data_IF_216240778049
#
_entry.id   IF_216240778049
#
_cell.length_a   1.000
_cell.length_b   1.000
_cell.length_c   1.000
_cell.angle_alpha   90.00
_cell.angle_beta   90.00
_cell.angle_gamma   90.00
#
_symmetry.space_group_name_H-M   'P 1'
#
loop_
_entity.id
_entity.type
_entity.pdbx_description
1 polymer ?
#
# COMPACT_ATOMS: atom_id res chain seq x y z
N UNK A 1 57.13 30.77 21.35
CA UNK A 1 56.75 32.40 21.71
C UNK A 1 55.68 31.96 22.17
N UNK A 2 54.89 32.22 23.26
CA UNK A 2 54.99 33.37 24.56
C UNK A 2 54.13 34.03 24.43
N UNK A 3 53.33 35.45 25.35
CA UNK A 3 53.41 33.94 26.82
C UNK A 3 51.95 34.67 27.25
N UNK A 4 50.89 34.24 27.77
CA UNK A 4 50.38 34.36 29.31
C UNK A 4 48.97 33.67 29.06
N UNK A 5 48.39 32.65 30.34
CA UNK A 5 48.54 32.81 31.86
C UNK A 5 48.66 33.91 32.71
N UNK A 6 48.18 33.69 34.07
CA UNK A 6 47.11 32.55 34.41
C UNK A 6 46.86 33.28 35.86
N UNK A 7 45.42 33.27 36.40
CA UNK A 7 45.14 32.96 37.60
C UNK A 7 44.10 32.23 38.28
N UNK A 8 44.19 31.50 39.23
CA UNK A 8 42.84 30.80 39.82
C UNK A 8 42.82 31.17 41.32
N UNK A 9 41.82 31.32 41.94
CA UNK A 9 41.68 31.44 43.20
C UNK A 9 40.28 30.54 43.79
N UNK A 10 39.65 29.43 44.02
CA UNK A 10 39.81 28.61 45.50
C UNK A 10 38.71 29.54 46.34
N UNK A 11 38.25 28.45 46.39
CA UNK A 11 36.74 28.02 47.60
C UNK A 11 37.53 28.33 48.88
N UNK A 12 36.74 28.66 49.69
CA UNK A 12 35.57 27.89 50.85
C UNK A 12 34.76 28.30 51.30
N UNK A 13 33.18 27.32 51.58
CA UNK A 13 32.48 27.40 52.64
C UNK A 13 32.04 28.88 53.29
N UNK A 14 30.98 28.95 54.08
CA UNK A 14 29.83 28.87 54.15
C UNK A 14 28.49 29.60 54.53
N UNK A 15 27.22 29.35 54.70
CA UNK A 15 26.18 28.69 54.22
C UNK A 15 24.75 29.07 55.09
N UNK A 16 23.56 28.28 55.01
CA UNK A 16 22.41 28.28 54.62
C UNK A 16 21.53 29.50 52.98
N UNK A 17 20.64 28.57 53.01
CA UNK A 17 19.88 28.53 53.70
C UNK A 17 17.97 28.43 53.04
N UNK A 18 18.22 27.83 51.66
CA UNK A 18 16.78 27.58 51.25
C UNK A 18 16.25 26.47 50.15
N UNK A 19 15.40 25.76 50.44
CA UNK A 19 15.20 24.26 49.37
C UNK A 19 13.92 24.31 48.89
N UNK A 20 13.69 24.61 47.55
CA UNK A 20 13.10 24.49 46.82
C UNK A 20 12.95 22.97 46.47
N UNK A 21 11.91 21.75 46.62
CA UNK A 21 12.10 20.70 45.92
C UNK A 21 11.59 20.57 44.08
N UNK A 22 11.44 20.10 43.80
CA UNK A 22 10.27 20.08 42.56
C UNK A 22 9.61 18.85 43.00
N UNK A 23 8.27 19.13 42.34
CA UNK A 23 6.87 18.25 43.01
C UNK A 23 6.39 17.74 41.29
N UNK A 24 6.55 16.01 41.78
CA UNK A 24 5.88 15.77 40.01
C UNK A 24 4.43 15.36 40.95
N UNK A 25 3.34 16.57 40.10
CA UNK A 25 2.31 16.10 40.26
C UNK A 25 0.87 16.85 39.13
N UNK A 26 1.11 16.19 37.44
CA UNK A 26 0.31 16.91 36.97
C UNK A 26 -0.35 15.88 35.81
N UNK A 27 -0.51 14.66 36.14
CA UNK A 27 -0.93 13.65 34.94
C UNK A 27 -2.49 13.22 35.50
N UNK A 28 -2.79 13.77 36.13
CA UNK A 28 -4.68 13.26 36.38
C UNK A 28 -5.50 14.40 36.00
N UNK A 29 -6.21 15.33 34.89
CA UNK A 29 -6.87 15.86 34.98
C UNK A 29 -7.55 15.96 33.60
N UNK A 30 -7.23 14.41 32.81
CA UNK A 30 -8.07 14.20 31.37
C UNK A 30 -9.22 13.02 31.62
N UNK A 31 -9.15 12.30 33.30
CA UNK A 31 -10.24 11.67 33.73
C UNK A 31 -11.32 12.16 34.40
N UNK A 32 -12.14 13.19 33.72
CA UNK A 32 -13.43 13.53 34.11
C UNK A 32 -13.79 14.39 33.32
N UNK A 33 -14.55 13.88 32.07
CA UNK A 33 -15.48 14.51 31.22
C UNK A 33 -16.29 13.44 30.67
N UNK A 34 -16.13 12.22 30.83
CA UNK A 34 -16.61 10.96 30.72
C UNK A 34 -17.12 9.72 31.56
N UNK A 35 -18.56 10.56 32.62
CA UNK A 35 -18.74 9.76 33.71
C UNK A 35 -20.04 10.41 33.70
N UNK A 36 -20.91 11.16 33.35
CA UNK A 36 -22.26 11.98 33.54
C UNK A 36 -23.75 11.44 32.35
N UNK A 37 -23.25 10.33 31.46
CA UNK A 37 -23.73 9.89 30.30
C UNK A 37 -24.27 8.77 30.72
N UNK A 38 -24.14 7.85 31.93
CA UNK A 38 -25.20 7.01 32.40
C UNK A 38 -25.85 7.06 33.11
N UNK A 39 -26.25 8.01 34.33
CA UNK A 39 -27.01 7.99 34.96
C UNK A 39 -28.28 9.15 34.44
N UNK A 40 -28.72 9.06 32.93
CA UNK A 40 -29.94 9.95 32.69
C UNK A 40 -30.99 9.24 32.27
N UNK A 41 -30.99 7.25 31.97
CA UNK A 41 -31.58 7.40 31.29
C UNK A 41 -32.23 6.05 32.74
N UNK A 42 -33.08 6.34 32.99
CA UNK A 42 -32.79 4.98 34.69
C UNK A 42 -34.32 5.61 35.81
N UNK A 43 -35.67 6.47 34.91
CA UNK A 43 -36.79 6.12 35.45
C UNK A 43 -38.14 6.62 34.65
N UNK A 44 -38.94 6.18 34.83
CA UNK A 44 -40.80 6.23 34.47
C UNK A 44 -40.56 6.11 32.88
N UNK A 45 -41.77 4.40 33.16
CA UNK A 45 -42.15 4.36 31.45
C UNK A 45 -43.37 4.61 31.75
N UNK A 46 -44.64 3.84 31.56
CA UNK A 46 -45.65 4.51 30.80
C UNK A 46 -46.52 6.15 30.57
N UNK A 47 -46.33 6.66 29.79
CA UNK A 47 -47.43 5.93 28.72
C UNK A 47 -47.57 6.70 27.28
N UNK A 48 -48.43 6.76 26.68
CA UNK A 48 -48.64 6.87 25.51
C UNK A 48 -48.61 5.51 24.22
N UNK A 49 -48.84 4.75 24.10
CA UNK A 49 -49.74 3.98 22.79
C UNK A 49 -49.93 5.12 22.06
N UNK A 50 -49.48 5.39 20.80
CA UNK A 50 -50.16 5.65 19.28
C UNK A 50 -49.51 5.58 18.21
N UNK A 51 -50.04 5.43 17.07
CA UNK A 51 -48.96 6.17 15.76
C UNK A 51 -47.89 5.18 15.57
N UNK A 52 -47.94 3.40 15.88
CA UNK A 52 -47.17 2.49 14.79
C UNK A 52 -48.33 2.51 13.60
N UNK A 53 -48.19 3.13 12.66
CA UNK A 53 -48.97 3.33 11.25
C UNK A 53 -48.94 4.03 10.52
N UNK A 54 -48.41 4.68 9.55
CA UNK A 54 -48.72 4.98 8.11
C UNK A 54 -46.78 5.19 8.00
N UNK A 55 -46.58 4.60 6.30
CA UNK A 55 -45.89 4.79 5.32
C UNK A 55 -45.34 3.25 5.05
N UNK A 56 -46.51 2.65 4.90
CA UNK A 56 -46.37 1.34 3.35
C UNK A 56 -47.50 1.66 2.68
N UNK A 57 -47.37 2.60 1.66
CA UNK A 57 -47.90 2.39 0.19
C UNK A 57 -47.55 3.50 -0.53
N UNK A 58 -47.89 3.18 -1.94
CA UNK A 58 -47.28 4.04 -3.34
C UNK A 58 -45.96 4.23 -3.26
N UNK A 59 -44.96 3.21 -4.06
CA UNK A 59 -45.53 3.50 -5.22
C UNK A 59 -45.30 2.12 -6.36
N UNK A 60 -46.68 1.35 -6.68
CA UNK A 60 -46.87 0.30 -7.60
C UNK A 60 -48.13 0.74 -8.33
N UNK A 61 -48.45 1.24 -9.53
CA UNK A 61 -49.58 1.95 -10.01
C UNK A 61 -48.81 1.99 -11.80
N UNK A 62 -48.61 0.84 -12.28
CA UNK A 62 -48.89 1.92 -13.75
C UNK A 62 -48.44 -0.38 -14.61
N UNK A 63 -49.58 -0.94 -14.81
CA UNK A 63 -49.83 -1.24 -15.79
C UNK A 63 -51.34 -2.41 -15.93
N UNK A 64 -51.94 -2.16 -17.35
CA UNK A 64 -52.55 -3.26 -18.19
C UNK A 64 -53.28 -2.65 -19.06
N UNK A 65 -53.30 -3.36 -20.16
CA UNK A 65 -54.79 -3.41 -21.39
C UNK A 65 -53.88 -2.10 -22.13
N UNK A 66 -54.51 -2.92 -23.51
CA UNK A 66 -54.82 -3.87 -23.96
C UNK A 66 -54.38 -4.16 -25.88
N UNK A 67 -54.59 -5.21 -26.28
CA UNK A 67 -54.28 -5.91 -27.42
C UNK A 67 -55.57 -5.63 -29.01
N UNK A 68 -54.56 -5.21 -30.01
CA UNK A 68 -55.12 -6.14 -31.34
C UNK A 68 -54.55 -5.70 -32.30
N UNK A 69 -54.53 -6.28 -33.58
CA UNK A 69 -53.93 -5.98 -34.67
C UNK A 69 -53.26 -7.35 -35.34
N UNK A 70 -53.36 -7.86 -36.99
CA UNK A 70 -52.53 -8.66 -37.33
C UNK A 70 -52.33 -8.13 -38.63
N UNK A 71 -51.20 -7.91 -39.01
CA UNK A 71 -50.29 -8.24 -40.28
C UNK A 71 -49.35 -8.82 -40.79
N UNK A 72 -48.74 -9.51 -41.67
CA UNK A 72 -47.63 -9.40 -42.08
C UNK A 72 -47.89 -9.10 -43.79
N UNK A 73 -46.63 -8.94 -44.02
CA UNK A 73 -45.63 -9.60 -45.14
C UNK A 73 -44.82 -10.54 -45.45
N UNK A 74 -43.76 -11.01 -45.94
CA UNK A 74 -42.91 -11.38 -46.67
C UNK A 74 -41.54 -10.47 -46.70
N UNK A 75 -40.29 -11.37 -46.42
CA UNK A 75 -39.03 -11.25 -47.03
C UNK A 75 -38.48 -10.19 -47.76
N UNK A 76 -37.22 -9.37 -47.29
CA UNK A 76 -36.05 -9.37 -48.52
C UNK A 76 -34.88 -9.86 -47.02
N UNK A 77 -33.86 -10.55 -47.69
CA UNK A 77 -32.41 -10.42 -46.97
C UNK A 77 -31.31 -9.71 -47.03
N UNK A 78 -31.06 -9.31 -46.48
CA UNK A 78 -29.03 -8.90 -46.44
C UNK A 78 -28.29 -8.55 -44.83
N UNK A 79 -27.17 -9.30 -45.28
CA UNK A 79 -26.75 -9.36 -44.24
C UNK A 79 -26.07 -8.41 -43.21
N UNK A 80 -26.05 -8.34 -41.85
CA UNK A 80 -25.29 -6.84 -40.93
C UNK A 80 -24.82 -7.68 -39.47
N UNK A 81 -23.24 -7.98 -39.70
CA UNK A 81 -22.89 -8.47 -38.42
C UNK A 81 -22.94 -7.05 -37.63
N UNK A 82 -23.57 -7.01 -36.80
CA UNK A 82 -23.29 -5.45 -36.10
C UNK A 82 -22.25 -5.58 -35.02
N UNK A 83 -21.14 -5.39 -35.68
CA UNK A 83 -19.76 -5.50 -34.50
C UNK A 83 -19.80 -4.42 -33.48
N UNK A 84 -19.69 -4.52 -32.32
CA UNK A 84 -20.00 -4.13 -31.39
C UNK A 84 -18.50 -3.36 -31.27
N UNK A 85 -18.71 -1.69 -31.43
CA UNK A 85 -17.66 -1.22 -31.64
C UNK A 85 -17.65 -0.27 -30.47
N UNK A 86 -16.89 -0.48 -29.63
CA UNK A 86 -16.20 -0.53 -28.04
C UNK A 86 -15.64 0.96 -28.34
N UNK A 87 -16.16 1.80 -28.00
CA UNK A 87 -15.52 3.11 -27.84
C UNK A 87 -14.20 3.65 -27.31
N UNK A 88 -13.31 2.81 -27.24
CA UNK A 88 -12.10 2.90 -26.81
C UNK A 88 -11.58 4.32 -27.24
N UNK A 89 -11.61 5.50 -26.23
CA UNK A 89 -11.54 7.03 -26.32
C UNK A 89 -9.94 6.85 -26.14
N UNK A 90 -8.85 6.22 -26.45
CA UNK A 90 -7.79 6.17 -26.42
C UNK A 90 -7.29 7.69 -26.28
N UNK A 91 -7.77 8.22 -25.16
CA UNK A 91 -7.08 9.85 -24.43
C UNK A 91 -5.05 9.53 -24.48
N UNK A 92 -4.73 9.09 -25.47
CA UNK A 92 -2.92 9.01 -26.14
C UNK A 92 -3.10 10.88 -26.00
N UNK A 93 -2.51 11.44 -24.91
CA UNK A 93 -2.33 12.77 -24.59
C UNK A 93 -0.93 12.77 -25.39
N UNK A 94 -0.36 12.91 -26.23
CA UNK A 94 1.14 12.81 -26.60
C UNK A 94 1.65 13.85 -26.56
N UNK A 95 2.61 14.16 -25.29
CA UNK A 95 2.76 14.90 -25.07
C UNK A 95 3.70 15.40 -25.86
N UNK A 96 4.20 15.76 -27.28
CA UNK A 96 4.39 15.89 -28.66
C UNK A 96 5.71 17.68 -28.44
N UNK A 97 5.46 18.25 -27.37
CA UNK A 97 5.74 19.26 -26.70
C UNK A 97 6.70 18.62 -25.16
N UNK A 98 6.69 17.66 -24.85
CA UNK A 98 7.69 17.65 -23.43
C UNK A 98 9.42 16.97 -24.10
N UNK A 99 9.21 16.96 -25.12
CA UNK A 99 10.74 16.33 -25.39
C UNK A 99 12.17 17.57 -25.98
N UNK A 100 12.41 18.41 -25.10
CA UNK A 100 13.25 19.08 -25.17
C UNK A 100 14.39 19.64 -23.65
N UNK A 101 13.16 19.11 -22.60
CA UNK A 101 13.69 18.92 -20.78
C UNK A 101 14.47 17.74 -20.78
N UNK A 102 15.80 18.06 -20.15
CA UNK A 102 16.87 16.87 -19.78
C UNK A 102 15.99 16.26 -18.53
N UNK A 103 16.01 14.59 -18.83
CA UNK A 103 15.71 13.45 -18.05
C UNK A 103 16.95 13.41 -16.83
N UNK A 104 16.68 12.84 -15.58
CA UNK A 104 17.39 12.26 -14.73
C UNK A 104 18.86 11.93 -15.06
N UNK A 105 19.62 13.09 -15.06
CA UNK A 105 21.33 12.21 -15.79
C UNK A 105 21.86 11.75 -14.50
N UNK A 106 22.11 10.41 -13.90
CA UNK A 106 22.83 9.60 -12.81
C UNK A 106 24.46 9.99 -13.00
N UNK A 107 25.03 10.91 -13.92
CA UNK A 107 26.84 11.25 -13.88
C UNK A 107 26.73 12.46 -13.42
N UNK A 108 25.41 13.20 -12.83
CA UNK A 108 25.48 14.24 -12.32
C UNK A 108 25.34 14.35 -10.76
N UNK A 109 25.25 12.77 -10.32
CA UNK A 109 25.32 12.76 -9.05
C UNK A 109 26.38 13.05 -7.76
N UNK A 110 25.67 14.47 -6.92
CA UNK A 110 26.50 14.64 -6.02
C UNK A 110 25.83 13.77 -4.65
N UNK A 111 27.05 13.72 -3.78
CA UNK A 111 27.10 12.52 -2.29
C UNK A 111 27.58 13.85 -1.02
N UNK A 112 26.93 14.01 -0.49
CA UNK A 112 27.07 14.89 0.97
C UNK A 112 26.75 14.25 2.28
N UNK A 113 28.25 13.66 2.76
CA UNK A 113 28.21 12.75 3.67
C UNK A 113 27.63 12.94 5.00
N UNK A 114 27.24 12.66 5.73
CA UNK A 114 26.54 12.54 7.81
C UNK A 114 27.59 13.20 8.31
N UNK A 115 28.21 14.03 9.22
CA UNK A 115 29.38 14.22 10.23
C UNK A 115 28.68 13.39 11.40
N UNK A 116 27.69 13.00 11.89
CA UNK A 116 27.27 12.43 12.83
C UNK A 116 26.77 11.15 12.52
N UNK A 117 27.17 10.21 12.19
CA UNK A 117 26.29 8.65 11.52
C UNK A 117 25.97 8.18 13.03
N UNK A 118 25.04 7.69 12.82
CA UNK A 118 23.88 7.10 13.56
C UNK A 118 24.64 5.19 14.02
N UNK A 119 23.89 4.94 15.24
CA UNK A 119 24.01 3.14 15.16
C UNK A 119 23.02 2.77 14.57
N UNK A 120 23.70 1.40 13.99
CA UNK A 120 22.56 0.59 13.48
C UNK A 120 21.73 0.16 14.77
N UNK A 121 20.42 0.27 14.33
CA UNK A 121 19.69 -0.82 15.62
C UNK A 121 19.81 -2.34 15.28
N UNK A 122 19.63 -3.17 16.72
CA UNK A 122 19.53 -4.36 16.55
C UNK A 122 18.18 -4.81 15.46
N UNK A 123 18.71 -5.83 14.81
CA UNK A 123 17.56 -6.46 13.76
C UNK A 123 16.39 -6.94 15.03
N UNK A 124 16.66 -7.65 15.75
CA UNK A 124 15.44 -7.76 16.23
C UNK A 124 14.48 -6.91 16.97
N UNK A 125 14.76 -5.52 17.12
CA UNK A 125 14.34 -4.24 17.44
C UNK A 125 13.30 -3.21 16.72
N UNK A 126 13.61 -3.44 14.85
CA UNK A 126 13.27 -2.77 14.14
C UNK A 126 11.87 -3.23 13.94
N UNK A 127 11.20 -2.22 14.28
CA UNK A 127 9.55 -1.89 13.71
C UNK A 127 9.62 -1.11 12.31
N UNK A 128 8.99 -1.41 11.24
CA UNK A 128 8.83 -1.06 10.02
C UNK A 128 8.38 0.59 10.08
N UNK A 129 9.07 0.94 9.31
CA UNK A 129 9.30 2.41 8.83
C UNK A 129 9.52 3.10 9.85
N UNK A 130 9.47 3.15 11.00
CA UNK A 130 9.89 3.78 12.28
C UNK A 130 11.77 4.81 12.24
N UNK A 131 12.66 4.04 11.96
CA UNK A 131 13.76 4.30 12.13
C UNK A 131 14.16 4.33 10.28
N UNK A 132 15.06 5.24 10.41
CA UNK A 132 15.82 5.62 9.09
C UNK A 132 17.28 5.58 8.95
N UNK A 133 18.03 5.34 7.46
CA UNK A 133 19.27 5.49 7.88
C UNK A 133 20.13 7.40 7.46
N UNK A 134 21.51 7.30 7.69
CA UNK A 134 22.34 8.46 7.94
C UNK A 134 21.62 9.41 6.64
N UNK A 135 21.09 8.71 5.12
CA UNK A 135 21.57 9.65 4.51
C UNK A 135 19.60 9.85 3.57
N UNK A 136 19.48 10.25 2.50
CA UNK A 136 18.49 10.26 1.56
C UNK A 136 18.80 10.82 0.03
N UNK A 137 17.98 10.82 -0.51
CA UNK A 137 17.86 10.63 -2.09
C UNK A 137 16.92 12.30 -2.23
N UNK A 138 17.86 13.44 -3.26
CA UNK A 138 16.96 14.27 -3.15
C UNK A 138 17.41 15.04 -4.65
N UNK A 139 15.90 15.07 -5.30
CA UNK A 139 15.98 15.55 -6.90
C UNK A 139 14.96 16.31 -7.09
N UNK A 140 15.25 17.54 -7.27
CA UNK A 140 14.36 18.52 -7.94
C UNK A 140 13.95 18.74 -9.58
N UNK A 141 13.01 18.98 -9.79
CA UNK A 141 12.10 19.29 -11.29
C UNK A 141 11.54 20.68 -11.55
N UNK A 142 11.47 21.61 -12.35
CA UNK A 142 10.79 22.83 -12.68
C UNK A 142 10.02 22.59 -14.06
N UNK A 143 8.76 22.67 -14.24
CA UNK A 143 8.56 23.10 -15.81
C UNK A 143 9.27 23.80 -16.61
N UNK A 144 10.47 24.32 -16.21
CA UNK A 144 11.18 25.34 -17.11
C UNK A 144 12.60 24.68 -17.34
N UNK A 145 13.40 23.86 -16.78
CA UNK A 145 14.67 23.79 -16.19
C UNK A 145 14.79 22.08 -16.72
N UNK A 146 13.36 20.81 -16.59
CA UNK A 146 13.69 19.73 -16.18
C UNK A 146 14.36 19.10 -14.80
N UNK A 147 14.62 18.12 -14.74
CA UNK A 147 14.94 17.15 -13.94
C UNK A 147 16.62 18.17 -13.00
N UNK A 148 16.29 18.45 -12.21
CA UNK A 148 18.03 19.07 -11.53
C UNK A 148 18.65 18.11 -11.55
N UNK A 149 20.45 18.01 -10.97
CA UNK A 149 21.07 17.18 -10.65
C UNK A 149 20.85 16.50 -9.52
N UNK A 150 21.22 14.83 -9.58
CA UNK A 150 20.23 14.43 -8.21
C UNK A 150 21.64 14.86 -7.05
N UNK A 151 20.89 14.50 -5.91
CA UNK A 151 21.75 14.66 -4.63
C UNK A 151 21.46 13.76 -3.24
N UNK A 152 22.45 12.88 -3.00
CA UNK A 152 22.44 12.19 -1.97
C UNK A 152 22.82 12.95 -0.99
N UNK A 153 22.52 13.14 0.11
CA UNK A 153 22.62 14.37 1.46
C UNK A 153 22.40 13.92 2.79
N UNK A 154 22.55 14.13 4.02
CA UNK A 154 22.49 13.59 4.82
C UNK A 154 20.91 13.58 5.20
N UNK A 155 19.98 12.77 6.28
CA UNK A 155 18.69 12.99 6.17
C UNK A 155 18.27 14.24 7.38
N UNK A 156 17.26 14.73 6.59
CA UNK A 156 16.87 16.02 7.25
C UNK A 156 15.10 16.00 6.72
N UNK A 157 14.55 16.94 7.64
CA UNK A 157 13.64 17.78 7.14
C UNK A 157 13.29 18.10 5.93
N UNK A 158 12.08 18.16 5.36
CA UNK A 158 11.78 18.85 4.23
C UNK A 158 11.49 20.49 4.75
N UNK A 159 11.81 21.20 3.76
CA UNK A 159 11.22 22.54 4.05
C UNK A 159 10.32 23.30 2.97
N UNK A 160 9.29 23.09 2.95
CA UNK A 160 8.64 23.50 1.87
C UNK A 160 7.48 24.97 2.66
N UNK A 161 6.90 25.27 1.30
CA UNK A 161 5.85 26.68 1.89
C UNK A 161 4.66 26.17 2.37
N UNK A 162 3.75 26.56 3.33
CA UNK A 162 2.87 26.67 3.60
C UNK A 162 1.48 26.38 2.25
N UNK A 163 2.00 27.13 1.46
CA UNK A 163 1.43 27.07 -0.06
C UNK A 163 1.29 26.02 -0.89
N UNK A 164 2.96 25.25 -0.70
CA UNK A 164 2.56 24.41 -1.42
C UNK A 164 1.58 23.23 -1.70
N UNK A 165 1.74 22.53 -3.05
CA UNK A 165 0.12 22.02 -3.41
C UNK A 165 -0.50 20.70 -3.15
N UNK A 166 0.96 20.02 -2.57
CA UNK A 166 1.43 18.69 -1.59
C UNK A 166 -0.22 18.91 -0.48
N UNK A 167 0.03 19.27 0.26
CA UNK A 167 -0.44 19.88 1.58
C UNK A 167 -1.79 20.30 1.20
N UNK A 168 -2.48 20.72 0.06
CA UNK A 168 -3.67 21.01 -0.08
C UNK A 168 -4.95 19.84 -1.33
N UNK A 169 -4.02 19.17 -1.99
CA UNK A 169 -4.52 18.54 -3.16
C UNK A 169 -3.88 17.35 -3.67
N UNK A 170 -3.21 16.95 -2.51
CA UNK A 170 -2.64 15.33 -2.51
C UNK A 170 -1.84 15.28 -3.85
N UNK A 171 -1.20 16.36 -4.07
CA UNK A 171 0.11 15.57 -5.68
C UNK A 171 0.86 14.82 -5.18
N UNK A 172 0.62 13.65 -4.39
CA UNK A 172 2.26 13.21 -4.16
C UNK A 172 1.92 11.78 -4.60
N UNK A 173 2.72 10.92 -4.90
CA UNK A 173 3.04 9.43 -5.45
C UNK A 173 4.12 8.82 -4.70
N UNK A 174 4.06 7.48 -4.44
CA UNK A 174 5.05 6.59 -3.61
C UNK A 174 5.34 5.46 -4.12
N UNK A 175 5.98 4.82 -3.77
CA UNK A 175 6.74 3.37 -3.81
C UNK A 175 7.77 2.90 -2.88
N UNK A 176 6.86 1.57 -2.74
CA UNK A 176 7.54 0.60 -1.96
C UNK A 176 8.47 -0.60 -2.81
N UNK A 177 9.61 -0.45 -2.19
CA UNK A 177 10.95 -1.72 -2.84
C UNK A 177 11.66 -2.03 -1.59
N UNK A 178 12.59 -2.56 -1.60
CA UNK A 178 13.62 -3.53 -0.83
C UNK A 178 14.75 -3.78 -1.54
N UNK A 179 15.92 -3.50 -0.82
CA UNK A 179 17.34 -4.14 -0.93
C UNK A 179 17.28 -4.96 0.04
N UNK A 180 17.77 -6.18 -0.24
CA UNK A 180 18.61 -7.44 0.13
C UNK A 180 20.23 -7.96 -0.03
N UNK A 181 20.86 -8.54 1.39
CA UNK A 181 22.07 -9.06 0.90
C UNK A 181 21.89 -9.83 0.58
N UNK A 182 22.64 -10.80 -0.19
CA UNK A 182 22.67 -12.46 -0.09
C UNK A 182 24.14 -12.84 0.26
N UNK A 183 24.38 -14.24 0.79
CA UNK A 183 24.65 -14.74 1.43
C UNK A 183 26.53 -14.28 1.24
N UNK A 184 26.96 -13.64 0.11
CA UNK A 184 28.42 -13.40 -0.09
C UNK A 184 28.27 -11.51 -0.17
N UNK A 185 27.40 -10.94 0.82
CA UNK A 185 27.23 -9.76 1.23
C UNK A 185 26.53 -9.46 -0.07
N UNK A 186 27.00 -9.33 -0.89
CA UNK A 186 26.61 -8.94 -2.37
C UNK A 186 24.90 -8.36 -2.32
N UNK A 187 24.46 -7.03 -2.44
CA UNK A 187 23.40 -5.88 -2.74
C UNK A 187 22.84 -6.34 -4.04
N UNK A 188 21.28 -6.35 -3.81
CA UNK A 188 20.56 -6.83 -4.24
C UNK A 188 18.90 -6.05 -4.03
N UNK A 189 18.38 -5.42 -5.72
CA UNK A 189 17.30 -4.79 -5.56
C UNK A 189 16.42 -5.74 -6.10
N UNK A 190 15.16 -6.10 -5.51
CA UNK A 190 13.79 -6.81 -6.25
C UNK A 190 12.62 -6.34 -7.31
N UNK A 191 13.46 -6.25 -8.97
CA UNK A 191 12.31 -5.77 -9.90
C UNK A 191 12.01 -4.56 -9.57
N UNK A 192 13.11 -3.46 -9.50
CA UNK A 192 13.16 -2.47 -9.65
C UNK A 192 12.78 -1.52 -10.50
N UNK A 193 12.50 -2.56 -11.87
CA UNK A 193 12.08 -1.80 -13.14
C UNK A 193 10.18 -1.47 -12.85
N UNK A 194 9.62 -2.38 -12.46
CA UNK A 194 8.66 -2.92 -12.10
C UNK A 194 7.67 -1.91 -11.07
N UNK A 195 8.92 -1.14 -10.28
CA UNK A 195 8.51 -0.02 -9.20
C UNK A 195 8.54 1.27 -10.24
N UNK A 196 9.60 1.32 -10.91
CA UNK A 196 10.10 2.34 -11.45
C UNK A 196 8.67 3.15 -13.04
N UNK A 197 8.09 1.76 -13.42
CA UNK A 197 7.16 1.60 -14.44
C UNK A 197 6.27 2.04 -13.52
N UNK A 198 5.81 1.22 -12.34
CA UNK A 198 4.36 1.92 -11.75
C UNK A 198 4.34 3.51 -10.92
N UNK A 199 5.35 3.83 -10.48
CA UNK A 199 5.58 5.51 -10.00
C UNK A 199 5.64 6.34 -11.04
N UNK A 200 5.83 5.86 -12.47
CA UNK A 200 5.73 6.76 -13.90
C UNK A 200 4.17 7.03 -13.70
N UNK A 201 3.35 5.49 -14.08
CA UNK A 201 2.31 5.38 -14.01
C UNK A 201 1.37 6.41 -13.06
N UNK A 202 1.71 6.32 -12.03
CA UNK A 202 1.22 6.88 -10.83
C UNK A 202 1.19 8.72 -10.35
N UNK A 203 2.62 9.14 -11.15
CA UNK A 203 3.14 10.86 -11.42
C UNK A 203 2.29 11.30 -12.74
N UNK A 204 2.10 10.67 -13.69
CA UNK A 204 1.44 10.98 -14.88
C UNK A 204 0.10 11.25 -15.00
N UNK A 205 -0.57 10.72 -13.63
CA UNK A 205 -1.89 10.27 -13.70
C UNK A 205 -2.39 11.42 -12.57
N UNK A 206 -1.53 12.32 -12.09
CA UNK A 206 -1.49 13.48 -11.33
C UNK A 206 -0.51 14.67 -11.76
N UNK A 207 -0.31 14.69 -12.86
CA UNK A 207 0.30 15.89 -13.74
C UNK A 207 1.77 15.87 -13.47
N UNK A 208 2.41 14.77 -12.22
CA UNK A 208 3.50 14.90 -12.25
C UNK A 208 4.54 14.57 -13.56
N UNK A 209 5.98 15.41 -12.80
CA UNK A 209 6.68 14.55 -14.61
C UNK A 209 7.37 13.00 -13.82
N UNK A 210 7.60 12.52 -15.27
CA UNK A 210 8.30 11.13 -14.94
C UNK A 210 9.81 11.52 -15.29
N UNK A 211 10.29 9.90 -15.11
CA UNK A 211 11.71 10.02 -14.61
C UNK A 211 12.07 8.47 -15.81
N UNK A 212 13.18 8.78 -16.24
CA UNK A 212 14.16 7.55 -16.75
C UNK A 212 14.30 6.51 -15.62
N UNK A 213 13.41 5.58 -15.56
CA UNK A 213 13.63 4.59 -14.77
C UNK A 213 15.31 3.49 -14.10
N UNK A 214 15.80 3.78 -15.54
CA UNK A 214 16.86 2.84 -14.98
C UNK A 214 17.91 4.10 -14.91
N UNK A 215 17.73 5.11 -14.89
CA UNK A 215 18.78 6.33 -14.70
C UNK A 215 18.33 6.22 -12.85
N UNK A 216 17.15 6.28 -12.42
CA UNK A 216 17.28 6.46 -10.93
C UNK A 216 17.03 5.30 -10.48
N UNK A 217 17.00 3.95 -11.09
CA UNK A 217 17.83 2.86 -10.25
C UNK A 217 18.95 3.05 -10.16
N UNK A 218 20.02 3.13 -11.00
CA UNK A 218 21.61 4.10 -10.72
C UNK A 218 21.27 4.65 -9.65
N UNK A 219 20.94 5.59 -9.45
CA UNK A 219 21.29 6.21 -8.20
C UNK A 219 20.57 5.88 -7.15
N UNK A 220 19.33 5.12 -6.89
CA UNK A 220 19.07 4.19 -5.52
C UNK A 220 19.99 3.36 -5.52
N UNK A 221 20.60 2.80 -6.65
CA UNK A 221 21.98 1.93 -5.75
C UNK A 221 22.71 2.62 -5.52
N UNK A 222 23.81 3.56 -5.71
CA UNK A 222 24.51 4.50 -4.67
C UNK A 222 23.90 5.02 -3.59
N UNK A 223 22.79 4.96 -3.55
CA UNK A 223 22.30 5.98 -2.36
C UNK A 223 22.15 4.59 -1.28
N UNK A 224 21.92 3.32 -1.62
CA UNK A 224 21.85 2.08 -0.97
C UNK A 224 23.10 1.50 -0.79
N UNK A 225 24.07 1.55 -1.54
CA UNK A 225 25.61 1.55 -1.15
C UNK A 225 26.37 2.19 -0.42
N UNK A 226 25.74 3.75 -0.01
CA UNK A 226 26.00 4.84 0.70
C UNK A 226 25.71 3.95 2.30
N UNK A 227 24.36 3.32 2.17
CA UNK A 227 23.65 3.57 3.93
C UNK A 227 24.16 1.52 3.89
N UNK A 228 24.83 1.33 3.10
CA UNK A 228 24.33 -0.36 3.28
C UNK A 228 24.68 -1.01 4.35
N UNK A 229 25.46 -0.76 5.48
CA UNK A 229 25.43 -0.77 6.69
C UNK A 229 23.79 -1.04 7.32
N UNK A 230 23.13 -0.48 6.93
CA UNK A 230 21.66 -0.44 7.51
C UNK A 230 21.00 -1.87 6.99
N UNK A 231 21.46 -2.40 5.74
CA UNK A 231 21.08 -3.68 5.42
C UNK A 231 21.04 -4.60 6.35
N UNK A 232 20.48 -5.65 6.94
CA UNK A 232 20.29 -6.38 7.81
C UNK A 232 20.83 -7.60 6.69
N UNK A 233 22.09 -8.64 7.49
CA UNK A 233 22.41 -9.99 6.96
C UNK A 233 21.59 -10.68 7.35
N UNK A 234 20.73 -10.74 7.85
CA UNK A 234 19.48 -12.59 8.59
C UNK A 234 18.80 -12.20 7.13
N UNK A 235 18.29 -13.58 7.05
CA UNK A 235 17.79 -13.87 6.18
C UNK A 235 15.59 -13.56 6.63
N UNK A 236 15.20 -13.11 6.33
CA UNK A 236 13.65 -12.11 6.78
C UNK A 236 13.85 -10.67 6.65
N UNK A 237 14.71 -10.22 6.67
CA UNK A 237 15.04 -8.68 6.53
C UNK A 237 15.76 -8.04 5.78
N UNK A 238 15.61 -6.82 5.53
CA UNK A 238 15.45 -6.00 4.02
C UNK A 238 16.32 -4.55 4.78
N UNK A 239 16.49 -3.77 3.87
CA UNK A 239 16.80 -2.18 3.74
C UNK A 239 15.18 -1.71 2.61
N UNK A 240 13.73 -1.27 3.41
CA UNK A 240 12.84 -0.90 2.59
C UNK A 240 13.41 0.38 2.07
N UNK A 241 13.19 0.75 1.06
CA UNK A 241 13.04 1.71 -0.16
C UNK A 241 11.43 2.62 -0.36
N UNK A 242 11.89 3.99 -0.06
CA UNK A 242 10.08 4.31 -0.03
C UNK A 242 11.01 5.78 -0.79
N UNK A 243 10.50 5.83 -2.22
CA UNK A 243 10.76 6.41 -3.72
C UNK A 243 9.72 6.95 -2.98
N UNK A 244 9.25 8.75 -3.49
CA UNK A 244 8.35 9.59 -2.89
C UNK A 244 8.31 10.64 -3.87
N UNK A 245 7.11 11.39 -4.71
CA UNK A 245 7.38 12.24 -5.48
C UNK A 245 6.57 13.08 -4.93
N UNK A 246 6.44 14.36 -4.89
CA UNK A 246 5.39 15.51 -4.23
C UNK A 246 5.44 16.91 -5.43
N UNK A 247 4.22 17.15 -5.29
CA UNK A 247 4.07 18.85 -6.02
C UNK A 247 4.88 20.29 -5.27
N UNK A 248 5.49 20.57 -5.86
CA UNK A 248 6.22 21.56 -4.74
C UNK A 248 5.45 22.89 -4.93
N UNK A 249 5.09 23.37 -5.95
CA UNK A 249 4.16 24.58 -6.90
C UNK A 249 3.99 24.69 -5.19
N UNK A 250 4.22 26.46 -4.92
CA UNK A 250 3.49 27.33 -4.26
C UNK A 250 2.34 28.11 -4.79
N UNK A 251 0.72 27.31 -4.72
CA UNK A 251 -0.06 27.81 -4.81
C UNK A 251 -1.07 27.22 -4.47
N UNK A 252 -2.35 27.81 -4.06
CA UNK A 252 -3.68 27.69 -4.16
C UNK A 252 -4.88 27.50 -4.93
N UNK A 253 -4.52 27.70 -6.43
CA UNK A 253 -5.10 26.80 -7.67
C UNK A 253 -4.62 26.15 -8.27
N UNK A 254 -5.82 25.11 -8.33
CA UNK A 254 -6.14 23.64 -8.58
C UNK A 254 -5.47 23.75 -9.95
N UNK A 255 -3.94 23.39 -10.40
CA UNK A 255 -3.72 22.88 -11.78
C UNK A 255 -2.16 22.05 -11.74
N UNK A 256 -1.49 21.84 -13.05
CA UNK A 256 -0.48 20.94 -13.11
C UNK A 256 0.79 21.87 -12.59
N UNK A 257 1.29 21.16 -11.67
CA UNK A 257 2.17 21.51 -10.69
C UNK A 257 3.39 22.23 -11.64
N UNK A 258 3.90 23.32 -11.64
CA UNK A 258 5.04 23.75 -12.39
C UNK A 258 6.27 23.51 -11.91
N UNK A 259 6.02 22.92 -10.69
CA UNK A 259 7.62 22.20 -9.81
C UNK A 259 7.16 20.76 -9.21
N UNK A 260 8.39 20.14 -8.71
CA UNK A 260 7.98 19.20 -8.41
C UNK A 260 9.39 19.15 -7.36
N UNK A 261 9.45 17.52 -6.21
CA UNK A 261 10.28 17.00 -5.69
C UNK A 261 10.21 15.40 -5.50
N UNK A 262 11.27 14.55 -5.97
CA UNK A 262 11.55 13.15 -5.83
C UNK A 262 12.63 13.01 -4.76
N UNK A 263 12.03 12.30 -4.18
CA UNK A 263 13.06 11.89 -2.89
C UNK A 263 13.14 10.21 -2.32
N UNK A 264 14.07 9.54 -2.04
CA UNK A 264 13.96 8.42 -1.13
C UNK A 264 14.76 8.34 0.11
N UNK A 265 14.09 7.77 0.84
CA UNK A 265 14.28 7.35 2.04
C UNK A 265 14.29 5.80 2.27
N UNK A 266 15.79 5.21 3.60
CA UNK A 266 15.49 4.32 4.28
C UNK A 266 15.45 3.83 4.60
N UNK A 267 14.58 2.54 5.37
CA UNK A 267 14.39 2.48 6.66
C UNK A 267 14.75 0.37 6.81
N UNK A 268 15.28 0.46 7.52
CA UNK A 268 16.04 -0.96 7.75
C UNK A 268 14.69 -1.88 8.82
N UNK A 269 14.21 -2.73 7.81
CA UNK A 269 12.75 -3.83 8.31
C UNK A 269 13.32 -5.14 8.15
N UNK A 270 12.19 -5.83 9.43
CA UNK A 270 12.19 -7.16 9.33
C UNK A 270 11.07 -7.74 9.39
N UNK A 271 10.70 -8.32 9.95
CA UNK A 271 9.20 -9.72 9.31
C UNK A 271 8.09 -8.15 9.32
N UNK A 272 6.87 -8.19 8.58
CA UNK A 272 6.03 -6.89 8.59
C UNK A 272 5.14 -7.07 9.89
N UNK A 273 4.52 -8.17 10.48
CA UNK A 273 4.00 -8.05 11.82
C UNK A 273 5.12 -8.46 12.52
N UNK A 274 4.75 -7.82 13.97
CA UNK A 274 5.50 -8.22 15.06
C UNK A 274 5.02 -9.88 15.55
N UNK A 275 4.46 -10.28 15.10
CA UNK A 275 4.29 -11.76 15.34
C UNK A 275 4.75 -13.09 14.49
N UNK A 276 5.74 -11.78 13.45
CA UNK A 276 6.24 -12.72 12.59
C UNK A 276 5.46 -13.18 11.53
N UNK A 277 5.99 -14.40 10.83
CA UNK A 277 4.58 -15.03 9.41
C UNK A 277 3.47 -15.77 10.00
N UNK A 278 2.75 -14.89 10.71
CA UNK A 278 1.51 -15.60 11.17
C UNK A 278 0.07 -15.22 10.29
N UNK A 279 -0.87 -16.20 10.20
CA UNK A 279 -1.72 -15.94 9.59
C UNK A 279 -2.77 -14.77 10.49
N UNK A 280 -3.67 -14.08 9.81
CA UNK A 280 -4.06 -12.60 9.74
C UNK A 280 -5.66 -12.77 9.44
N UNK A 281 -6.51 -12.18 10.63
CA UNK A 281 -7.71 -12.09 10.64
C UNK A 281 -8.78 -11.16 9.81
N UNK A 282 -9.04 -10.87 9.56
CA UNK A 282 -10.01 -9.99 7.93
C UNK A 282 -11.38 -9.44 8.29
N UNK A 283 -11.75 -7.84 8.40
CA UNK A 283 -12.67 -7.87 8.59
C UNK A 283 -13.27 -7.56 7.09
N UNK A 284 -14.45 -8.35 6.21
CA UNK A 284 -14.76 -7.95 5.24
C UNK A 284 -15.78 -6.69 5.14
N UNK A 285 -15.16 -5.75 4.64
CA UNK A 285 -15.64 -4.15 4.43
C UNK A 285 -16.85 -3.95 3.72
N UNK A 286 -17.79 -3.63 3.41
CA UNK A 286 -18.76 -3.19 2.93
C UNK A 286 -19.32 -2.13 2.85
N UNK A 287 -19.56 -1.36 3.82
CA UNK A 287 -19.72 0.09 4.27
C UNK A 287 -18.33 1.14 3.32
N UNK A 288 -17.55 1.00 3.29
CA UNK A 288 -16.33 1.68 2.98
C UNK A 288 -15.68 1.14 1.50
N UNK A 289 -15.36 1.76 0.85
CA UNK A 289 -15.05 1.24 -0.60
C UNK A 289 -13.83 2.25 -0.75
N UNK A 290 -12.53 1.07 -0.99
CA UNK A 290 -10.93 1.66 -1.64
C UNK A 290 -10.67 2.28 -2.56
N UNK A 291 -11.63 2.07 -3.57
CA UNK A 291 -11.15 2.19 -4.81
C UNK A 291 -12.60 2.42 -5.92
N UNK A 292 -13.01 2.75 -6.97
CA UNK A 292 -13.95 2.71 -7.44
C UNK A 292 -13.35 3.08 -9.26
N UNK A 293 -14.04 2.35 -10.24
CA UNK A 293 -13.82 2.43 -11.71
C UNK A 293 -13.61 3.47 -12.63
N UNK A 294 -13.03 4.01 -12.94
CA UNK A 294 -12.62 5.75 -13.49
C UNK A 294 -11.83 6.51 -12.22
N UNK A 295 -11.77 6.41 -11.56
CA UNK A 295 -11.23 6.57 -10.43
C UNK A 295 -8.99 6.37 -9.89
N UNK A 296 -8.90 6.21 -9.16
CA UNK A 296 -6.89 6.00 -9.32
C UNK A 296 -6.84 4.95 -8.19
N UNK A 297 -7.22 4.06 -8.41
CA UNK A 297 -7.04 2.82 -7.11
C UNK A 297 -6.06 1.91 -7.57
N UNK A 298 -5.80 1.77 -8.74
CA UNK A 298 -4.85 1.07 -9.61
C UNK A 298 -3.42 2.12 -9.38
N UNK A 299 -2.79 3.21 -8.82
CA UNK A 299 -1.90 4.41 -8.80
C UNK A 299 -1.76 4.16 -7.52
N UNK A 300 -0.38 4.63 -6.93
CA UNK A 300 -0.04 4.43 -5.73
C UNK A 300 0.27 5.99 -5.37
N UNK A 301 -0.66 6.92 -5.47
CA UNK A 301 -1.09 7.80 -4.87
C UNK A 301 -1.23 8.14 -3.48
N UNK A 302 -1.18 9.37 -2.70
CA UNK A 302 -1.72 8.95 -0.95
C UNK A 302 -2.28 9.28 -0.46
N UNK A 303 -3.57 9.94 -1.54
CA UNK A 303 -5.11 10.09 -1.41
C UNK A 303 -5.52 8.63 -1.59
N UNK A 304 -5.13 7.24 -1.90
CA UNK A 304 -5.71 6.24 -1.63
C UNK A 304 -5.45 5.39 -0.48
N UNK A 305 -4.92 6.13 0.87
CA UNK A 305 -3.97 5.60 1.74
C UNK A 305 -5.20 6.11 3.32
N UNK A 306 -4.86 7.34 2.53
CA UNK A 306 -5.73 8.46 4.27
C UNK A 306 -7.36 8.12 4.32
N UNK A 307 -8.14 8.04 3.00
CA UNK A 307 -9.25 7.41 3.75
C UNK A 307 -9.66 6.06 4.38
N UNK A 308 -8.48 5.03 3.82
CA UNK A 308 -8.72 3.88 4.63
C UNK A 308 -8.44 3.91 5.93
N UNK A 309 -7.93 4.66 6.35
CA UNK A 309 -7.26 4.83 7.98
C UNK A 309 -8.64 4.60 9.01
N UNK A 310 -10.03 5.26 8.85
CA UNK A 310 -10.75 5.20 9.67
C UNK A 310 -11.56 3.52 9.22
N UNK A 311 -11.81 2.99 8.71
CA UNK A 311 -12.14 1.51 8.39
C UNK A 311 -11.35 0.50 9.14
N UNK A 312 -10.24 1.00 9.22
CA UNK A 312 -8.53 0.10 9.40
C UNK A 312 -8.78 0.28 11.13
N UNK A 313 -9.12 1.26 11.83
CA UNK A 313 -9.35 1.39 12.85
C UNK A 313 -10.33 0.85 13.78
N UNK A 314 -11.38 0.78 13.08
CA UNK A 314 -12.66 0.24 13.08
C UNK A 314 -12.31 -1.66 13.55
N UNK A 315 -12.44 -2.15 12.34
CA UNK A 315 -11.79 -3.27 11.86
C UNK A 315 -10.73 -3.93 13.19
N UNK A 316 -9.88 -3.04 13.39
CA UNK A 316 -9.20 -3.73 14.43
C UNK A 316 -9.63 -3.11 16.04
N UNK A 317 -10.56 -2.33 16.30
CA UNK A 317 -11.16 -2.34 17.47
C UNK A 317 -12.02 -3.31 17.90
N UNK A 318 -12.32 -4.42 16.36
CA UNK A 318 -13.34 -5.61 16.67
C UNK A 318 -12.35 -6.57 16.44
N UNK A 319 -11.06 -6.18 16.68
CA UNK A 319 -9.54 -7.43 16.36
C UNK A 319 -9.04 -8.08 15.25
N UNK A 320 -9.50 -7.85 14.16
CA UNK A 320 -8.91 -8.18 13.06
C UNK A 320 -7.92 -7.15 12.43
N UNK A 321 -6.92 -7.95 12.01
CA UNK A 321 -5.57 -6.81 11.20
C UNK A 321 -5.55 -6.11 10.46
N UNK A 322 -6.80 -6.12 9.19
CA UNK A 322 -6.92 -5.42 8.36
C UNK A 322 -8.45 -5.71 7.95
N UNK A 323 -8.69 -5.00 6.90
CA UNK A 323 -9.98 -4.49 6.10
C UNK A 323 -9.74 -5.62 4.66
N UNK A 324 -11.00 -6.87 4.71
CA UNK A 324 -10.63 -7.35 3.49
C UNK A 324 -11.99 -6.58 2.26
N UNK A 325 -11.28 -5.48 1.48
CA UNK A 325 -12.11 -4.63 1.12
C UNK A 325 -13.07 -4.75 -0.03
N UNK A 326 -14.53 -4.92 0.09
CA UNK A 326 -15.29 -5.31 -1.17
C UNK A 326 -15.97 -4.44 -2.05
N UNK A 327 -16.39 -3.97 -2.75
CA UNK A 327 -16.73 -3.35 -4.08
C UNK A 327 -17.93 -4.18 -5.13
N UNK A 328 -19.04 -3.30 -4.60
CA UNK A 328 -19.73 -3.57 -5.37
C UNK A 328 -21.27 -4.11 -4.56
N UNK A 329 -22.46 -3.76 -4.96
CA UNK A 329 -23.71 -4.72 -4.41
C UNK A 329 -23.96 -6.13 -4.68
N UNK A 330 -22.46 -6.90 -5.24
CA UNK A 330 -22.49 -8.22 -5.43
C UNK A 330 -20.53 -8.35 -4.71
N UNK A 331 -20.71 -7.57 -3.91
CA UNK A 331 -19.54 -7.93 -2.58
C UNK A 331 -18.33 -8.77 -3.48
N UNK A 332 -17.78 -8.29 -4.14
CA UNK A 332 -16.46 -8.25 -5.51
C UNK A 332 -15.54 -7.74 -4.19
N UNK A 333 -14.93 -9.34 -3.95
CA UNK A 333 -13.28 -9.41 -3.39
C UNK A 333 -12.28 -8.50 -3.99
N UNK A 334 -11.80 -7.53 -3.24
CA UNK A 334 -10.50 -6.73 -3.95
C UNK A 334 -9.13 -7.05 -3.73
N UNK A 335 -9.33 -6.22 -2.36
CA UNK A 335 -7.55 -6.41 -1.84
C UNK A 335 -7.76 -6.32 -0.35
N UNK A 336 -6.34 -7.05 0.22
CA UNK A 336 -6.52 -7.05 1.70
C UNK A 336 -5.88 -5.41 2.46
N UNK A 337 -5.91 -5.00 2.76
CA UNK A 337 -5.34 -3.75 3.86
C UNK A 337 -5.05 -2.61 2.80
N UNK A 338 -3.56 -2.86 2.30
CA UNK A 338 -2.43 -2.42 1.41
C UNK A 338 -1.66 -3.76 0.74
N UNK A 339 -2.66 -4.60 0.49
CA UNK A 339 -1.97 -5.74 -0.29
C UNK A 339 -3.10 -6.48 -1.20
N UNK A 340 -2.69 -6.87 -2.40
CA UNK A 340 -3.27 -7.71 -3.46
C UNK A 340 -3.74 -8.95 -2.96
N UNK A 341 -5.14 -9.51 -2.83
CA UNK A 341 -5.43 -10.76 -2.40
C UNK A 341 -5.23 -12.42 -3.69
N UNK A 342 -4.98 -13.19 -2.91
CA UNK A 342 -5.19 -14.28 -3.72
C UNK A 342 -5.47 -15.41 -2.89
N UNK A 343 -6.77 -16.22 -3.27
CA UNK A 343 -7.80 -17.30 -3.10
C UNK A 343 -7.26 -18.37 -3.52
N UNK A 344 -7.09 -19.69 -2.88
CA UNK A 344 -6.89 -20.85 -3.49
C UNK A 344 -8.00 -21.71 -3.01
N UNK A 345 -8.74 -22.47 -4.38
CA UNK A 345 -9.69 -23.17 -4.15
C UNK A 345 -9.82 -24.61 -4.44
N UNK A 346 -10.61 -25.36 -4.53
CA UNK A 346 -11.10 -26.43 -5.32
C UNK A 346 -12.37 -25.99 -6.11
N UNK A 347 -12.25 -26.03 -7.44
CA UNK A 347 -13.79 -25.29 -8.43
C UNK A 347 -14.61 -26.67 -7.94
N UNK A 348 -15.92 -25.81 -8.30
CA UNK A 348 -16.94 -27.16 -7.89
C UNK A 348 -17.28 -27.95 -8.35
N UNK A 349 -17.46 -27.32 -10.09
CA UNK A 349 -17.45 -28.49 -11.11
C UNK A 349 -16.72 -29.73 -11.35
N UNK A 350 -15.30 -28.99 -11.64
CA UNK A 350 -14.23 -29.73 -11.94
C UNK A 350 -13.41 -30.90 -10.80
N UNK A 351 -13.51 -29.89 -9.59
CA UNK A 351 -12.87 -30.47 -8.30
C UNK A 351 -11.03 -30.07 -8.84
N UNK A 352 -10.80 -29.52 -9.59
CA UNK A 352 -9.57 -28.72 -10.11
C UNK A 352 -9.14 -27.45 -9.25
N UNK A 353 -7.68 -27.48 -8.83
CA UNK A 353 -7.13 -26.08 -7.68
C UNK A 353 -6.82 -25.05 -8.67
N UNK A 354 -7.63 -24.08 -8.12
CA UNK A 354 -7.79 -22.56 -8.91
C UNK A 354 -6.92 -22.05 -7.84
N UNK A 355 -5.47 -20.83 -8.50
CA UNK A 355 -5.31 -20.09 -7.35
C UNK A 355 -5.84 -18.73 -8.40
N UNK A 356 -6.46 -17.56 -7.42
CA UNK A 356 -7.68 -16.56 -7.66
C UNK A 356 -6.86 -15.31 -7.60
N UNK A 357 -6.80 -14.24 -8.11
CA UNK A 357 -6.84 -13.30 -7.60
C UNK A 357 -7.49 -11.85 -8.45
N UNK A 358 -8.04 -10.70 -8.45
CA UNK A 358 -9.34 -9.66 -8.75
C UNK A 358 -8.27 -9.39 -9.74
N UNK A 359 -9.09 -9.44 -10.98
CA UNK A 359 -8.35 -8.57 -12.05
C UNK A 359 -7.72 -7.18 -12.16
N UNK A 360 -6.73 -6.85 -12.90
CA UNK A 360 -6.44 -5.23 -12.82
C UNK A 360 -7.56 -4.21 -13.44
N UNK A 361 -8.73 -4.16 -12.97
CA UNK A 361 -9.59 -3.42 -14.18
C UNK A 361 -9.59 -1.74 -13.73
N UNK A 362 -9.18 -1.22 -13.16
CA UNK A 362 -8.88 0.13 -12.05
C UNK A 362 -9.28 0.36 -10.72
N UNK A 363 -9.57 -0.57 -10.71
CA UNK A 363 -9.32 -0.69 -8.67
C UNK A 363 -8.65 -1.24 -7.73
N UNK A 364 -7.94 -2.31 -8.87
CA UNK A 364 -7.05 -2.79 -8.25
C UNK A 364 -5.29 -2.48 -8.31
N UNK A 365 -4.54 -2.23 -7.26
CA UNK A 365 -3.11 -1.63 -7.47
C UNK A 365 -2.28 -2.67 -8.27
N UNK A 366 -1.52 -2.32 -9.18
CA UNK A 366 -0.71 -3.27 -9.95
C UNK A 366 0.57 -3.53 -8.92
N UNK A 367 0.60 -4.70 -8.40
CA UNK A 367 1.32 -5.39 -7.07
C UNK A 367 2.29 -6.19 -7.99
N UNK A 368 3.75 -5.32 -7.70
CA UNK A 368 4.99 -5.86 -8.31
C UNK A 368 5.06 -7.71 -7.74
N UNK A 369 4.51 -7.82 -6.58
CA UNK A 369 4.40 -9.21 -5.63
C UNK A 369 3.66 -9.76 -6.41
N UNK A 370 1.86 -9.07 -6.45
CA UNK A 370 0.86 -10.29 -7.52
C UNK A 370 1.61 -10.11 -8.54
N UNK A 371 2.04 -9.31 -9.31
CA UNK A 371 2.47 -9.99 -10.77
C UNK A 371 3.92 -11.09 -10.67
N UNK A 372 4.76 -10.96 -9.61
CA UNK A 372 5.61 -12.28 -9.09
C UNK A 372 4.92 -13.16 -8.93
N UNK A 373 3.95 -13.16 -7.99
CA UNK A 373 2.81 -14.71 -7.49
C UNK A 373 2.29 -15.19 -8.66
N UNK A 374 1.68 -14.75 -9.60
CA UNK A 374 1.11 -14.67 -10.84
C UNK A 374 1.64 -15.58 -11.72
N UNK A 375 2.89 -15.05 -11.93
CA UNK A 375 4.08 -15.75 -13.45
C UNK A 375 4.52 -16.76 -12.31
N UNK A 376 5.68 -16.70 -11.27
CA UNK A 376 5.76 -17.84 -10.49
C UNK A 376 4.68 -19.41 -10.04
N UNK A 377 3.51 -19.21 -10.18
CA UNK A 377 2.40 -19.92 -10.56
C UNK A 377 2.18 -20.26 -11.85
N UNK A 378 1.98 -19.47 -12.25
CA UNK A 378 1.71 -20.08 -14.07
C UNK A 378 3.07 -21.37 -14.19
N UNK A 379 4.43 -20.71 -14.18
CA UNK A 379 5.36 -21.23 -14.21
C UNK A 379 5.53 -22.91 -13.54
N UNK A 380 5.08 -23.02 -11.75
CA UNK A 380 5.53 -23.69 -11.26
C UNK A 380 4.20 -24.49 -10.23
N UNK A 381 2.93 -24.33 -10.93
CA UNK A 381 2.05 -24.85 -10.29
C UNK A 381 1.36 -25.31 -11.69
N UNK A 382 0.97 -24.29 -12.69
CA UNK A 382 0.05 -24.94 -13.38
C UNK A 382 0.70 -25.83 -14.34
N UNK A 383 2.17 -26.38 -14.15
CA UNK A 383 2.24 -27.77 -14.81
C UNK A 383 2.00 -29.06 -13.83
N UNK A 384 1.53 -28.50 -12.13
CA UNK A 384 0.89 -29.10 -11.56
C UNK A 384 -0.80 -29.36 -11.58
N UNK A 385 -1.06 -29.11 -12.60
CA UNK A 385 -2.56 -28.97 -13.14
C UNK A 385 -3.58 -27.78 -12.31
N UNK A 386 -2.74 -26.82 -11.88
CA UNK A 386 -3.08 -26.04 -11.29
C UNK A 386 -3.94 -25.08 -12.17
N UNK A 387 -5.13 -23.96 -11.99
CA UNK A 387 -5.68 -23.41 -12.77
C UNK A 387 -5.54 -21.97 -11.97
N UNK A 388 -4.75 -20.90 -12.72
CA UNK A 388 -4.17 -19.17 -12.54
C UNK A 388 -5.09 -18.03 -12.94
N UNK A 389 -5.93 -17.80 -12.11
CA UNK A 389 -7.26 -16.82 -12.68
C UNK A 389 -7.09 -15.78 -12.01
N UNK A 390 -7.04 -14.67 -13.34
CA UNK A 390 -7.68 -12.79 -12.62
C UNK A 390 -8.84 -13.03 -13.12
N UNK A 391 -9.60 -13.28 -12.22
CA UNK A 391 -11.38 -13.04 -12.12
C UNK A 391 -11.64 -12.28 -11.20
N UNK A 392 -12.74 -11.83 -11.16
CA UNK A 392 -14.06 -11.49 -10.23
C UNK A 392 -13.93 -12.67 -9.58
N UNK A 393 -14.25 -13.01 -7.76
CA UNK A 393 -14.92 -13.39 -7.50
C UNK A 393 -15.75 -12.97 -6.21
N UNK A 394 -16.71 -13.71 -5.62
CA UNK A 394 -17.83 -12.85 -4.36
C UNK A 394 -17.61 -13.12 -3.32
N UNK A 395 -17.48 -12.45 -2.13
CA UNK A 395 -17.39 -13.11 -0.96
C UNK A 395 -18.52 -13.81 -0.61
N UNK A 396 -19.66 -14.20 -0.94
CA UNK A 396 -20.15 -14.86 -0.80
C UNK A 396 -19.94 -16.65 -1.43
N UNK A 397 -19.00 -16.19 -2.51
CA UNK A 397 -18.63 -18.08 -2.95
C UNK A 397 -17.05 -18.21 -2.20
N UNK A 398 -16.54 -17.32 -1.77
CA UNK A 398 -15.59 -17.68 -0.91
C UNK A 398 -16.32 -18.55 0.63
N UNK A 399 -17.40 -17.84 1.22
CA UNK A 399 -18.04 -18.44 2.17
C UNK A 399 -18.42 -19.62 1.96
N UNK A 400 -18.91 -19.94 0.58
CA UNK A 400 -19.28 -21.44 0.34
C UNK A 400 -18.24 -22.24 0.30
N UNK A 401 -17.41 -21.68 -0.54
CA UNK A 401 -16.26 -22.75 -0.61
C UNK A 401 -15.51 -23.43 0.88
N UNK A 402 -15.27 -22.39 2.01
CA UNK A 402 -15.29 -22.83 3.49
C UNK A 402 -16.20 -23.46 3.57
N UNK A 403 -17.18 -23.04 3.72
CA UNK A 403 -18.43 -23.99 4.02
C UNK A 403 -18.54 -25.60 3.28
N UNK A 404 -18.31 -25.52 2.09
CA UNK A 404 -18.00 -27.04 1.42
C UNK A 404 -16.37 -27.99 1.42
N UNK A 405 -15.52 -26.87 2.25
CA UNK A 405 -14.37 -27.88 2.23
C UNK A 405 -13.53 -27.72 0.99
N UNK A 406 -13.81 -26.67 0.18
CA UNK A 406 -13.05 -26.37 -0.98
C UNK A 406 -12.45 -25.38 -1.12
N UNK A 407 -12.22 -24.17 -0.25
CA UNK A 407 -11.21 -23.32 0.33
C UNK A 407 -10.43 -24.21 0.60
N UNK A 408 -8.83 -23.66 0.19
CA UNK A 408 -7.37 -24.55 0.28
C UNK A 408 -7.02 -23.51 1.07
N UNK A 409 -6.90 -22.25 0.86
CA UNK A 409 -5.53 -21.06 1.79
C UNK A 409 -6.43 -19.44 0.93
N UNK A 410 -6.07 -18.85 1.96
CA UNK A 410 -5.92 -17.56 1.11
C UNK A 410 -5.12 -16.38 2.13
N UNK A 411 -4.41 -15.69 0.81
CA UNK A 411 -3.29 -15.04 1.80
C UNK A 411 -2.92 -13.58 0.65
N UNK A 412 -2.93 -12.68 1.45
CA UNK A 412 -2.18 -11.04 0.88
C UNK A 412 -0.70 -11.63 0.45
N UNK A 413 -0.51 -10.50 -1.03
CA UNK A 413 0.80 -10.07 -1.44
C UNK A 413 0.69 -8.78 -1.58
N UNK A 414 2.50 -8.21 -1.27
CA UNK A 414 2.82 -6.98 -1.39
C UNK A 414 3.99 -7.24 -0.72
N UNK A 415 4.94 -5.67 -0.98
CA UNK A 415 6.34 -6.04 -0.52
C UNK A 415 6.37 -5.91 0.87
N UNK A 416 6.04 -5.31 1.77
CA UNK A 416 6.17 -5.06 2.96
C UNK A 416 6.40 -6.45 3.46
N UNK A 417 4.99 -7.62 3.54
CA UNK A 417 5.32 -9.31 3.86
C UNK A 417 5.54 -9.85 3.30
N UNK A 418 5.83 -9.61 1.84
CA UNK A 418 6.10 -10.50 0.72
C UNK A 418 4.46 -11.48 0.54
N UNK A 419 4.21 -11.90 1.45
CA UNK A 419 3.29 -12.98 1.63
C UNK A 419 2.68 -12.95 3.19
N UNK A 420 1.30 -12.94 3.05
CA UNK A 420 0.40 -12.76 4.06
C UNK A 420 -0.66 -14.04 4.53
N UNK A 421 -0.42 -15.02 5.05
CA UNK A 421 -1.56 -16.43 5.18
C UNK A 421 -2.74 -15.10 6.23
N UNK A 422 -3.54 -15.84 5.97
CA UNK A 422 -5.17 -15.23 6.00
C UNK A 422 -5.85 -16.58 6.97
N UNK A 423 -6.21 -16.48 8.49
CA UNK A 423 -6.40 -17.43 9.01
C UNK A 423 -8.26 -17.53 9.05
N UNK A 424 -8.84 -16.57 8.78
CA UNK A 424 -10.54 -16.28 8.66
C UNK A 424 -10.90 -14.92 8.72
N UNK A 425 -11.82 -14.63 7.99
CA UNK A 425 -12.78 -13.12 7.55
C UNK A 425 -13.90 -13.47 7.83
N UNK A 426 -14.43 -12.43 9.17
CA UNK A 426 -15.55 -11.54 9.76
C UNK A 426 -16.31 -11.38 8.52
N UNK A 427 -17.23 -11.88 8.13
CA UNK A 427 -18.69 -11.64 7.22
C UNK A 427 -19.86 -12.00 7.33
N UNK A 428 -20.77 -10.57 7.80
CA UNK A 428 -22.45 -11.00 7.94
C UNK A 428 -22.58 -11.37 9.29
N UNK A 429 -21.37 -11.36 10.49
CA UNK A 429 -21.44 -11.96 11.60
C UNK A 429 -21.07 -13.44 11.76
N UNK A 430 -20.62 -13.88 10.47
CA UNK A 430 -20.36 -15.19 10.59
C UNK A 430 -18.24 -15.10 10.62
N UNK A 431 -17.52 -16.11 11.30
CA UNK A 431 -16.24 -16.04 10.38
C UNK A 431 -16.45 -17.28 9.28
N UNK A 432 -15.62 -16.98 8.52
CA UNK A 432 -15.40 -18.14 7.35
C UNK A 432 -13.64 -18.37 7.19
N UNK A 433 -13.51 -19.80 7.86
CA UNK A 433 -12.18 -20.53 7.55
C UNK A 433 -11.64 -20.49 6.60
N UNK A 434 -10.42 -19.66 6.60
CA UNK A 434 -9.67 -19.45 5.45
C UNK A 434 -9.08 -20.99 5.41
N UNK A 435 -9.11 -22.22 5.25
CA UNK A 435 -8.49 -23.78 5.33
C UNK A 435 -7.18 -24.31 5.89
N UNK A 436 -6.42 -22.90 6.94
CA UNK A 436 -5.47 -23.66 7.66
C UNK A 436 -6.01 -24.47 8.84
N UNK A 437 -5.47 -25.37 9.36
CA UNK A 437 -5.79 -26.04 10.83
C UNK A 437 -5.29 -25.23 11.83
N UNK A 438 -5.40 -25.13 13.27
CA UNK A 438 -5.60 -24.41 14.21
C UNK A 438 -4.28 -24.42 14.69
N UNK A 439 -3.60 -25.43 14.33
CA UNK A 439 -1.77 -25.40 14.40
C UNK A 439 -1.07 -24.82 13.56
N UNK A 440 -1.35 -24.63 12.50
CA UNK A 440 -0.62 -24.20 11.57
C UNK A 440 -1.05 -22.64 10.96
N UNK A 441 0.00 -21.92 10.64
CA UNK A 441 0.32 -20.74 10.85
C UNK A 441 0.46 -19.76 9.25
N UNK A 442 0.88 -20.78 8.20
CA UNK A 442 0.55 -20.47 6.91
C UNK A 442 -0.08 -21.50 5.91
N UNK A 443 -0.16 -21.51 4.74
CA UNK A 443 -0.95 -22.84 4.09
C UNK A 443 0.87 -23.31 2.99
N UNK A 444 0.37 -24.04 2.58
CA UNK A 444 1.20 -25.05 1.07
C UNK A 444 1.73 -23.82 0.51
N UNK A 445 0.67 -22.99 -0.50
CA UNK A 445 0.80 -22.22 -1.13
C UNK A 445 1.48 -20.64 -0.91
N UNK A 446 1.13 -20.15 -0.09
CA UNK A 446 1.71 -19.06 0.47
C UNK A 446 3.03 -19.49 1.12
N UNK A 447 3.47 -20.08 1.56
CA UNK A 447 4.49 -20.58 1.78
C UNK A 447 5.72 -21.03 0.59
N UNK A 448 5.06 -21.25 -0.20
CA UNK A 448 5.92 -21.94 -2.01
C UNK A 448 5.97 -20.47 -2.13
N UNK A 449 4.77 -19.70 -2.22
CA UNK A 449 5.34 -18.39 -2.99
C UNK A 449 6.08 -17.35 -2.03
N UNK A 450 6.09 -17.36 -0.96
CA UNK A 450 7.09 -16.50 -0.43
C UNK A 450 8.17 -17.32 -0.34
N UNK A 451 8.57 -18.61 -0.15
CA UNK A 451 10.30 -19.03 -0.15
C UNK A 451 10.76 -19.19 -1.85
N UNK A 452 9.51 -19.03 -3.04
CA UNK A 452 10.25 -18.80 -4.58
C UNK A 452 10.76 -17.47 -4.76
N UNK A 453 9.81 -16.15 -3.63
CA UNK A 453 10.24 -14.95 -4.09
C UNK A 453 11.19 -14.68 -3.29
N UNK A 454 11.97 -15.50 -2.36
CA UNK A 454 13.25 -15.16 -0.82
C UNK A 454 14.19 -15.62 -1.75
N UNK A 455 13.85 -17.10 -2.28
CA UNK A 455 14.79 -17.78 -3.21
C UNK A 455 15.73 -16.78 -4.25
N UNK A 456 14.50 -15.82 -4.98
CA UNK A 456 14.85 -14.71 -6.07
C UNK A 456 15.67 -13.81 -5.35
N UNK A 457 15.23 -13.37 -4.18
CA UNK A 457 15.47 -11.91 -3.83
C UNK A 457 17.01 -11.86 -2.52
N UNK A 458 17.25 -12.89 -2.13
CA UNK A 458 18.49 -13.38 -1.80
C UNK A 458 19.69 -14.13 -2.26
N UNK A 459 19.25 -13.84 -3.81
CA UNK A 459 20.08 -14.72 -4.97
C UNK A 459 20.61 -16.23 -4.43
N UNK A 460 19.93 -17.23 -4.15
CA UNK A 460 19.89 -18.39 -4.38
C UNK A 460 19.33 -19.43 -5.10
N UNK A 461 18.22 -18.41 -6.10
CA UNK A 461 17.71 -18.35 -7.50
C UNK A 461 18.39 -17.44 -8.42
N UNK A 462 18.86 -17.92 -9.62
CA UNK A 462 19.43 -17.08 -10.97
C UNK A 462 18.54 -16.46 -11.00
N UNK A 463 17.83 -15.22 -11.48
CA UNK A 463 15.95 -14.96 -12.12
C UNK A 463 16.90 -13.44 -12.15
N UNK A 464 16.51 -12.89 -13.36
CA UNK A 464 16.62 -11.31 -14.03
C UNK A 464 16.21 -9.91 -12.79
N UNK A 465 14.82 -11.02 -12.45
CA UNK A 465 14.03 -9.77 -10.88
C UNK A 465 15.44 -9.56 -10.12
N UNK A 466 16.22 -10.15 -9.75
CA UNK A 466 17.37 -10.07 -8.62
C UNK A 466 18.53 -9.24 -9.89
N UNK A 467 18.19 -7.91 -9.48
CA UNK A 467 19.03 -6.59 -9.94
C UNK A 467 20.55 -6.73 -8.89
N UNK A 468 21.39 -6.91 -9.23
CA UNK A 468 22.55 -6.69 -8.24
C UNK A 468 23.28 -4.89 -8.60
N UNK A 469 23.60 -4.41 -7.51
CA UNK A 469 23.61 -2.93 -7.61
C UNK A 469 24.84 -2.45 -7.22
#
# INVERSE_FOLDING_TARGET
>A
MSSWRVSQASSPTESSGNRYKPQEAEWSRSRRYNSNLQSLIGQNGNDILYQEGVMKSLHQLARRQALTGLAMPRVLSSQNIAASRTWQRAFSASSAAASQLPDLDASKLTITKTTTPKEPMDSKDLVFGKYFTDHMLSVEWTATDGWHAPRIVPYQNLSLDPATCVFHYAFECFEGMKAYKDSTGGIRLFRPNKNMERLNKSSARIALPTVDGDALTKIIGEFVKLDSRFIPDARGYSLYLRPTMIGTQKTLGVGPPGSALLYVIASPVGPYYPTGFKAISLEATDYAVRAWPGGVGDKKLGANYAPCILPQLEAASRGFQQNLWLFGEEEYVTEVGTMNLFIALKNKETGQKELITAPLDGTILEGVTRDSVLTLARERLGPKGWNISERKIRMSEVAEASEEGRLIEVFGAGTAAIVSPVRNISYRGKMVECGLKEDEEAGEIALQMKNWIEGIQYGDEKNPWSVVI
#
